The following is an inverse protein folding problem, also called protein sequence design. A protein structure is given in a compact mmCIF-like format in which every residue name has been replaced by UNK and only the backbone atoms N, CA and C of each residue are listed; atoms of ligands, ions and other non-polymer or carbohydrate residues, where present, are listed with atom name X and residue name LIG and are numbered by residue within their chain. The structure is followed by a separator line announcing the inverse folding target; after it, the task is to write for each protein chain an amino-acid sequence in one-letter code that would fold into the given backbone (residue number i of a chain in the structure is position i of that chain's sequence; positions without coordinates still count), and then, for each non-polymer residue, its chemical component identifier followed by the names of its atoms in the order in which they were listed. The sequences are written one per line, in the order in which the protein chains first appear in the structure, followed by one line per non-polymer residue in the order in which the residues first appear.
data_IF_136054387010
#
_entry.id   IF_136054387010
#
_cell.length_a   1.000
_cell.length_b   1.000
_cell.length_c   1.000
_cell.angle_alpha   90.00
_cell.angle_beta   90.00
_cell.angle_gamma   90.00
#
_symmetry.space_group_name_H-M   'P 1'
#
loop_
_entity.id
_entity.type
_entity.pdbx_description
1 polymer ?
#
# COMPACT_ATOMS: atom_id res chain seq x y z
N UNK A 1 -1.74 -8.54 -18.38
CA UNK A 1 -2.50 -8.67 -17.29
C UNK A 1 -2.33 -9.93 -16.66
N UNK A 2 -2.40 -9.73 -15.48
CA UNK A 2 -2.09 -11.23 -14.42
C UNK A 2 -3.16 -11.92 -14.40
N UNK A 3 -3.25 -12.87 -14.20
CA UNK A 3 -4.75 -14.08 -14.48
C UNK A 3 -4.42 -14.67 -13.33
N UNK A 4 -5.93 -14.28 -12.69
CA UNK A 4 -6.67 -15.20 -11.26
C UNK A 4 -7.77 -15.44 -12.01
N UNK A 5 -8.15 -16.53 -11.18
CA UNK A 5 -8.76 -17.87 -11.44
C UNK A 5 -10.38 -17.08 -10.47
N UNK A 6 -11.40 -17.37 -11.03
CA UNK A 6 -12.71 -16.54 -10.74
C UNK A 6 -12.97 -17.46 -9.44
N UNK A 7 -12.44 -18.75 -9.28
CA UNK A 7 -13.16 -19.55 -8.34
C UNK A 7 -12.31 -18.83 -6.91
N UNK A 8 -11.28 -18.39 -7.34
CA UNK A 8 -10.08 -17.65 -6.37
C UNK A 8 -11.18 -16.38 -5.86
N UNK A 9 -11.03 -15.75 -6.10
CA UNK A 9 -11.80 -14.57 -6.62
C UNK A 9 -13.24 -14.28 -5.38
N UNK A 10 -14.35 -15.47 -5.84
CA UNK A 10 -15.24 -15.87 -4.92
C UNK A 10 -14.86 -16.11 -3.66
N UNK A 11 -13.92 -16.65 -3.60
CA UNK A 11 -13.41 -17.80 -2.51
C UNK A 11 -12.97 -16.50 -1.25
N UNK A 12 -11.87 -15.79 -1.52
CA UNK A 12 -11.23 -14.84 -0.94
C UNK A 12 -12.53 -14.19 -0.59
N UNK A 13 -13.86 -13.79 -0.98
CA UNK A 13 -14.70 -12.35 -0.78
C UNK A 13 -15.47 -12.62 -0.09
N UNK A 14 -15.88 -14.17 0.35
CA UNK A 14 -16.37 -14.88 1.28
C UNK A 14 -15.73 -14.96 2.77
N UNK A 15 -14.14 -14.98 2.85
CA UNK A 15 -13.70 -14.42 3.81
C UNK A 15 -13.48 -13.17 4.06
N UNK A 16 -13.78 -12.44 3.50
CA UNK A 16 -13.54 -11.10 3.63
C UNK A 16 -13.05 -10.29 2.43
N UNK A 17 -13.44 -8.42 3.00
CA UNK A 17 -12.50 -7.98 1.79
C UNK A 17 -10.87 -8.04 2.31
N UNK A 18 -10.36 -7.98 3.21
CA UNK A 18 -8.84 -7.84 3.33
C UNK A 18 -8.62 -9.04 2.31
N UNK A 19 -9.20 -9.96 2.50
CA UNK A 19 -8.79 -11.55 2.00
C UNK A 19 -8.99 -11.06 0.30
N UNK A 20 -10.06 -10.58 -0.06
CA UNK A 20 -10.21 -10.64 -1.57
C UNK A 20 -9.30 -9.25 -2.02
N UNK A 21 -9.02 -8.72 -1.33
CA UNK A 21 -7.78 -7.81 -1.97
C UNK A 21 -6.62 -8.23 -2.10
N UNK A 22 -6.33 -9.08 -0.74
CA UNK A 22 -5.21 -10.00 -0.59
C UNK A 22 -4.70 -11.24 -2.29
N UNK A 23 -6.08 -11.55 -2.68
CA UNK A 23 -5.49 -12.14 -4.08
C UNK A 23 -5.11 -11.72 -5.18
N UNK A 24 -5.50 -10.39 -4.91
CA UNK A 24 -4.67 -9.52 -6.53
C UNK A 24 -3.49 -9.34 -6.39
N UNK A 25 -3.28 -8.72 -5.14
CA UNK A 25 -2.10 -8.79 -4.49
C UNK A 25 -0.59 -9.92 -4.58
N UNK A 26 -1.25 -11.00 -3.75
CA UNK A 26 -0.60 -11.57 -3.90
C UNK A 26 0.19 -12.41 -5.25
N UNK A 27 -0.81 -12.48 -6.39
CA UNK A 27 -1.24 -13.07 -7.72
C UNK A 27 -0.06 -11.61 -8.10
N UNK A 28 0.21 -10.41 -7.49
CA UNK A 28 1.42 -9.38 -7.92
C UNK A 28 2.97 -9.98 -7.81
N UNK A 29 2.90 -9.95 -6.30
CA UNK A 29 3.78 -10.60 -5.62
C UNK A 29 4.49 -11.38 -6.39
N UNK A 30 3.35 -12.88 -6.73
CA UNK A 30 4.05 -14.21 -7.16
C UNK A 30 4.99 -14.03 -8.98
N UNK A 31 3.88 -12.68 -9.80
CA UNK A 31 4.76 -12.20 -10.88
C UNK A 31 6.12 -11.59 -11.05
N UNK A 32 5.92 -10.90 -9.60
CA UNK A 32 6.98 -9.64 -8.99
C UNK A 32 8.44 -10.72 -8.80
N UNK A 33 8.05 -12.06 -8.54
CA UNK A 33 9.02 -12.54 -7.60
C UNK A 33 9.48 -12.35 -5.78
N UNK A 34 8.17 -11.83 -5.34
CA UNK A 34 8.02 -11.79 -4.00
C UNK A 34 8.12 -10.01 -3.77
N UNK A 35 8.79 -9.04 -4.41
CA UNK A 35 8.50 -7.86 -3.74
C UNK A 35 9.10 -7.18 -5.30
N UNK A 36 8.50 -5.63 -5.33
CA UNK A 36 9.31 -4.34 -6.19
C UNK A 36 10.57 -4.21 -6.44
N UNK A 37 11.22 -4.14 -7.81
CA UNK A 37 12.63 -3.81 -8.00
C UNK A 37 12.57 -2.64 -8.94
N UNK A 38 13.33 -2.21 -9.36
CA UNK A 38 13.34 -1.42 -10.56
C UNK A 38 13.56 -2.32 -12.15
N UNK A 39 13.67 -3.34 -11.87
CA UNK A 39 13.88 -4.32 -13.36
C UNK A 39 12.72 -5.19 -13.44
N UNK A 40 11.76 -5.37 -11.96
CA UNK A 40 10.36 -5.60 -12.27
C UNK A 40 9.13 -4.86 -12.57
N UNK A 41 9.51 -3.44 -11.97
CA UNK A 41 8.52 -2.69 -11.92
C UNK A 41 7.59 -2.67 -13.03
N UNK A 42 7.63 -2.82 -14.46
CA UNK A 42 6.90 -2.47 -15.49
C UNK A 42 5.75 -4.06 -15.74
N UNK A 43 6.11 -4.56 -15.25
CA UNK A 43 5.03 -6.13 -14.88
C UNK A 43 4.01 -5.53 -14.54
N UNK A 44 3.40 -4.25 -13.84
CA UNK A 44 2.69 -4.47 -13.16
C UNK A 44 2.09 -3.06 -14.11
N UNK A 45 0.43 -2.66 -14.39
CA UNK A 45 -0.04 -1.16 -14.35
C UNK A 45 0.03 -0.58 -13.52
N UNK A 46 -0.58 0.68 -13.26
CA UNK A 46 -1.17 1.97 -12.71
C UNK A 46 -2.07 1.60 -11.97
N UNK A 47 -2.95 0.76 -11.86
CA UNK A 47 -3.66 0.29 -10.66
C UNK A 47 -3.44 -1.04 -10.09
N UNK A 48 -2.92 -2.08 -10.61
CA UNK A 48 -2.02 -2.74 -10.00
C UNK A 48 -0.87 -2.59 -8.89
N UNK A 49 -0.22 -1.26 -9.27
CA UNK A 49 0.82 -0.40 -8.57
C UNK A 49 0.20 0.01 -7.04
N UNK A 50 -1.42 0.68 -7.69
CA UNK A 50 -1.97 1.44 -6.34
C UNK A 50 -2.35 -0.22 -5.19
N UNK A 51 -2.75 -0.72 -6.35
CA UNK A 51 -3.28 -1.81 -4.90
C UNK A 51 -2.15 -2.58 -4.11
N UNK A 52 -0.91 -2.83 -5.03
CA UNK A 52 -0.09 -3.04 -4.17
C UNK A 52 0.46 -2.51 -2.84
N UNK A 53 0.94 -1.25 -3.34
CA UNK A 53 1.61 0.11 -2.68
C UNK A 53 0.18 0.43 -1.34
N UNK A 54 -0.58 0.03 -1.87
CA UNK A 54 -1.47 -0.45 -0.55
C UNK A 54 -1.91 -1.16 0.38
N UNK A 55 -1.50 -2.58 0.23
CA UNK A 55 -0.91 -3.59 0.70
C UNK A 55 0.40 -3.47 1.83
N UNK A 56 1.45 -2.55 1.00
CA UNK A 56 2.72 -2.58 2.14
C UNK A 56 2.15 -1.41 2.96
N UNK A 57 1.33 -0.54 2.39
CA UNK A 57 1.06 0.60 2.99
C UNK A 57 0.48 0.01 4.68
N UNK A 58 -0.53 -0.85 4.11
CA UNK A 58 -1.61 -1.39 5.22
C UNK A 58 -0.73 -2.26 6.21
N UNK A 59 0.16 -3.04 5.64
CA UNK A 59 0.89 -3.82 6.42
C UNK A 59 2.14 -3.46 7.32
N UNK A 60 2.70 -2.21 6.92
CA UNK A 60 3.78 -1.86 7.39
C UNK A 60 3.33 -1.29 8.75
N UNK A 61 2.20 -0.21 8.52
CA UNK A 61 1.80 0.80 9.29
C UNK A 61 0.87 -0.37 10.75
N UNK A 62 0.34 -0.74 9.84
CA UNK A 62 0.29 -2.24 11.42
C UNK A 62 0.92 -2.79 12.30
N UNK A 63 2.26 -3.15 11.23
CA UNK A 63 2.97 -3.26 12.08
C UNK A 63 3.92 -2.14 12.69
N UNK A 64 4.90 -1.44 12.69
CA UNK A 64 5.80 -0.71 12.65
C UNK A 64 5.92 0.92 12.29
N UNK A 65 4.00 1.05 11.29
CA UNK A 65 4.43 2.91 11.49
C UNK A 65 4.79 3.46 9.93
N UNK A 66 4.84 4.40 9.68
CA UNK A 66 5.56 5.24 8.64
C UNK A 66 7.48 4.84 8.71
N UNK A 67 7.92 4.89 10.02
CA UNK A 67 9.10 4.36 10.33
C UNK A 67 9.30 3.48 9.92
N UNK A 68 9.18 2.22 10.08
CA UNK A 68 9.85 0.98 9.08
C UNK A 68 9.00 1.37 8.22
N UNK A 69 7.65 1.24 7.32
CA UNK A 69 7.44 1.22 5.97
C UNK A 69 8.93 1.86 5.17
N UNK A 70 9.21 3.51 5.68
CA UNK A 70 10.21 3.98 5.21
C UNK A 70 11.52 3.29 5.17
N UNK A 71 11.94 2.72 6.04
CA UNK A 71 13.30 2.02 6.24
C UNK A 71 13.39 0.15 5.85
N UNK A 72 12.08 0.08 5.52
CA UNK A 72 11.72 -1.13 4.45
C UNK A 72 11.99 -0.51 3.04
N UNK A 73 12.13 0.45 2.72
CA UNK A 73 12.40 0.97 0.83
C UNK A 73 10.95 1.31 0.35
N UNK A 74 9.42 0.85 0.96
CA UNK A 74 8.28 1.44 0.50
C UNK A 74 8.30 2.94 0.28
N UNK A 75 9.10 3.96 1.37
CA UNK A 75 8.42 5.28 0.86
C UNK A 75 8.73 6.06 -0.40
N UNK A 76 9.65 5.90 -1.35
CA UNK A 76 9.63 6.17 -2.67
C UNK A 76 8.84 5.42 -3.82
N UNK A 77 8.17 4.49 -3.06
CA UNK A 77 7.22 3.48 -4.24
C UNK A 77 5.92 4.02 -3.80
N UNK A 78 5.73 4.58 -2.66
CA UNK A 78 4.47 4.72 -2.18
C UNK A 78 4.49 6.20 -2.53
N UNK A 79 5.14 7.04 -2.16
CA UNK A 79 4.97 8.62 -1.63
C UNK A 79 5.27 9.11 -3.54
N UNK A 80 6.23 8.73 -4.44
CA UNK A 80 6.63 9.23 -5.81
C UNK A 80 5.60 8.77 -6.68
N UNK A 81 4.81 7.66 -6.43
CA UNK A 81 3.99 7.35 -7.82
C UNK A 81 2.42 7.83 -7.00
N UNK A 82 1.70 8.10 -8.46
CA UNK A 82 0.34 8.71 -8.30
C UNK A 82 -1.12 7.90 -6.83
N UNK A 83 -0.09 7.17 -5.78
CA UNK A 83 -0.86 6.34 -5.05
C UNK A 83 -2.22 6.86 -4.34
N UNK A 84 -1.69 8.16 -3.51
CA UNK A 84 -2.86 8.94 -2.81
C UNK A 84 -3.63 9.49 -3.96
N UNK A 85 -3.02 9.67 -5.32
CA UNK A 85 -4.40 10.27 -6.41
C UNK A 85 -5.06 9.17 -6.58
N UNK A 86 -4.51 7.84 -7.05
CA UNK A 86 -5.20 6.78 -7.41
C UNK A 86 -6.77 6.43 -6.65
N UNK A 87 -6.39 6.44 -5.04
CA UNK A 87 -6.89 5.97 -3.87
C UNK A 87 -7.80 7.00 -4.08
N UNK A 88 -7.91 7.89 -4.38
CA UNK A 88 -9.20 9.48 -4.42
C UNK A 88 -9.99 9.26 -5.51
N UNK A 89 -9.29 8.77 -6.57
CA UNK A 89 -10.28 8.47 -8.02
C UNK A 89 -10.98 7.18 -7.36
N UNK A 90 -10.75 6.13 -6.59
CA UNK A 90 -11.07 5.00 -6.37
C UNK A 90 -12.03 5.73 -4.99
N UNK A 91 -12.57 6.48 -4.31
CA UNK A 91 -13.28 6.58 -3.39
C UNK A 91 -12.58 7.20 -2.22
N UNK A 92 -11.48 6.46 -1.77
CA UNK A 92 -10.47 6.27 -0.68
C UNK A 92 -9.97 7.66 -0.47
N UNK A 93 -10.96 8.97 -0.29
CA UNK A 93 -10.34 10.13 0.48
C UNK A 93 -10.01 10.85 1.64
N UNK A 94 -9.86 9.33 2.65
CA UNK A 94 -9.32 9.38 3.72
C UNK A 94 -7.87 9.38 3.49
N UNK A 95 -7.42 7.77 3.10
CA UNK A 95 -5.89 7.22 2.87
C UNK A 95 -5.56 8.12 1.73
N UNK A 96 -5.92 9.12 0.69
CA UNK A 96 -5.48 10.01 0.06
C UNK A 96 -5.18 10.81 0.92
N UNK A 97 -5.57 11.71 1.78
CA UNK A 97 -5.06 12.94 2.47
C UNK A 97 -4.16 12.78 3.44
N UNK A 98 -3.71 11.40 3.68
CA UNK A 98 -3.51 10.72 4.97
C UNK A 98 -1.48 10.62 3.92
N UNK A 99 -1.89 9.87 3.14
CA UNK A 99 -0.73 9.77 2.66
C UNK A 99 0.01 11.33 2.03
N UNK A 100 -0.68 12.05 1.64
CA UNK A 100 -0.42 13.69 1.21
C UNK A 100 0.36 14.09 2.12
N UNK A 101 -0.41 14.11 3.62
CA UNK A 101 0.50 14.41 4.81
C UNK A 101 1.39 13.72 5.27
N UNK A 102 1.47 12.50 4.82
CA UNK A 102 2.72 11.68 5.12
C UNK A 102 4.16 12.19 4.34
N UNK A 103 3.37 12.04 3.23
CA UNK A 103 4.37 12.37 2.09
C UNK A 103 5.58 14.08 2.26
N UNK A 104 4.47 14.90 2.69
CA UNK A 104 4.88 16.30 3.29
C UNK A 104 6.40 16.39 4.34
N UNK A 105 6.09 15.62 5.56
CA UNK A 105 7.56 14.92 6.15
C UNK A 105 8.18 14.07 5.31
N UNK A 106 7.86 13.44 4.85
CA UNK A 106 8.99 12.26 3.94
C UNK A 106 9.79 13.27 2.86
N UNK A 107 8.95 13.61 2.27
CA UNK A 107 10.28 15.02 1.51
C UNK A 107 11.13 15.89 1.92
N UNK A 108 10.38 16.37 3.27
CA UNK A 108 11.13 17.46 4.33
C UNK A 108 12.06 16.28 4.86
N UNK A 109 12.48 15.35 5.04
CA UNK A 109 13.39 14.33 5.81
C UNK A 109 13.73 13.01 5.03
N UNK A 110 13.74 13.06 3.79
CA UNK A 110 14.10 11.98 3.21
C UNK A 110 15.65 11.54 3.41
N UNK A 111 16.20 12.20 3.35
CA UNK A 111 17.26 12.20 3.42
C UNK A 111 17.87 10.96 4.69
N UNK A 112 17.42 11.37 6.04
CA UNK A 112 17.44 11.30 7.45
C UNK A 112 16.78 10.07 7.46
N UNK A 113 15.27 9.61 6.95
CA UNK A 113 14.47 8.56 6.77
C UNK A 113 14.93 7.26 5.69
N UNK A 114 15.83 7.59 5.04
CA UNK A 114 16.10 6.50 4.21
C UNK A 114 17.46 5.97 4.73
N UNK A 115 17.97 6.81 5.19
CA UNK A 115 19.43 6.30 5.60
C UNK A 115 19.30 5.09 5.87
N UNK A 116 20.71 4.24 5.56
CA UNK A 116 20.86 2.51 6.39
C UNK A 116 21.25 3.37 8.04
N UNK A 117 20.77 2.47 8.99
CA UNK A 117 20.49 2.63 10.54
C UNK A 117 20.93 1.20 10.88
N UNK A 118 21.61 1.72 12.23
CA UNK A 118 21.19 0.46 13.52
C UNK A 118 20.39 0.07 14.11
N UNK A 119 20.31 -0.56 14.78
CA UNK A 119 18.83 -1.14 15.59
C UNK A 119 18.51 0.14 16.49
N UNK A 120 20.03 0.73 17.05
CA UNK A 120 19.29 1.77 17.85
C UNK A 120 19.03 3.21 17.42
N UNK A 121 19.65 3.69 16.14
CA UNK A 121 19.26 4.19 15.38
C UNK A 121 17.59 4.10 14.71
N UNK A 122 17.47 3.35 14.23
CA UNK A 122 15.91 2.58 13.92
C UNK A 122 15.38 2.84 14.72
N UNK A 123 15.36 2.61 16.19
CA UNK A 123 14.52 2.70 17.59
C UNK A 123 14.35 4.16 18.10
N UNK A 124 16.04 5.13 17.72
CA UNK A 124 15.11 6.51 18.05
C UNK A 124 14.80 7.33 16.50
N UNK A 125 14.16 6.79 15.58
CA UNK A 125 13.61 7.69 14.76
C UNK A 125 12.43 7.66 15.23
N UNK A 126 11.74 6.93 15.86
CA UNK A 126 10.10 6.93 16.14
C UNK A 126 10.29 8.07 17.05
N UNK A 127 11.05 8.37 17.87
CA UNK A 127 10.99 9.55 18.86
C UNK A 127 11.81 11.05 18.19
N UNK A 128 12.29 10.82 17.13
CA UNK A 128 12.79 12.09 16.05
C UNK A 128 11.83 12.18 15.24
N UNK A 129 10.93 11.05 15.07
CA UNK A 129 9.84 11.33 13.69
C UNK A 129 8.02 11.14 14.58
N UNK A 130 8.10 11.51 15.55
CA UNK A 130 6.76 11.65 16.63
C UNK A 130 5.76 12.45 15.81
N UNK A 131 5.91 12.96 14.87
CA UNK A 131 4.90 13.91 13.85
C UNK A 131 4.08 12.70 13.11
N UNK A 132 4.64 11.62 12.89
CA UNK A 132 3.77 10.78 12.24
C UNK A 132 3.00 9.66 13.31
N UNK A 133 3.13 9.53 14.48
CA UNK A 133 2.35 9.26 15.49
C UNK A 133 0.53 10.06 15.16
N UNK A 134 0.10 10.74 14.99
CA UNK A 134 -0.84 11.67 14.51
C UNK A 134 -1.56 10.84 13.45
N UNK A 135 -0.26 10.58 12.27
CA UNK A 135 -0.93 10.55 10.78
C UNK A 135 -1.46 8.95 11.62
N UNK A 136 -0.67 7.82 12.06
CA UNK A 136 -1.00 6.42 12.48
C UNK A 136 -1.93 6.27 13.07
N UNK A 137 -2.50 7.26 14.01
CA UNK A 137 -3.70 6.94 15.07
C UNK A 137 -4.76 7.54 13.97
N UNK A 138 -4.70 8.21 13.25
CA UNK A 138 -5.89 8.30 11.84
C UNK A 138 -6.07 7.45 11.33
N UNK A 139 -4.91 6.78 10.73
CA UNK A 139 -5.14 5.40 10.13
C UNK A 139 -5.94 4.52 10.62
N UNK A 140 -5.89 3.91 11.94
CA UNK A 140 -6.51 3.24 12.71
C UNK A 140 -7.55 3.45 12.75
N UNK A 141 -8.09 4.76 12.99
CA UNK A 141 -9.77 5.00 12.77
C UNK A 141 -10.24 4.88 11.58
N UNK A 142 -9.69 5.26 10.34
CA UNK A 142 -10.15 4.89 8.89
C UNK A 142 -9.71 3.70 8.40
N UNK A 143 -8.90 2.82 8.42
CA UNK A 143 -8.98 2.11 8.10
C UNK A 143 -9.92 0.77 7.40
N UNK A 144 -10.95 0.77 8.24
CA UNK A 144 -11.07 -0.83 7.82
C UNK A 144 -12.77 0.13 7.03
N UNK A 145 -12.79 1.41 7.43
CA UNK A 145 -14.05 2.29 6.32
C UNK A 145 -13.37 2.10 4.42
N UNK A 146 -11.79 2.66 4.86
CA UNK A 146 -11.52 2.87 3.58
C UNK A 146 -10.75 1.79 2.61
N UNK A 147 -10.24 0.97 3.56
CA UNK A 147 -10.15 -0.64 3.00
C UNK A 147 -11.50 -1.58 1.85
N UNK A 148 -12.92 -0.88 2.53
CA UNK A 148 -13.63 -1.38 2.24
C UNK A 148 -14.32 -0.47 0.77
N UNK A 149 -13.30 1.07 0.93
CA UNK A 149 -14.24 1.75 -0.10
C UNK A 149 -13.45 0.94 -1.43
N UNK A 150 -12.07 0.42 -1.56
CA UNK A 150 -10.99 0.43 -2.05
C UNK A 150 -11.80 -1.43 -2.58
N UNK A 151 -11.70 -2.16 -1.67
CA UNK A 151 -12.36 -3.29 -2.13
C UNK A 151 -13.36 -3.11 -3.13
N UNK A 152 -14.54 -2.31 -2.84
CA UNK A 152 -15.84 -2.16 -3.75
C UNK A 152 -15.66 -1.50 -5.01
N UNK A 153 -14.39 -0.88 -4.88
CA UNK A 153 -13.86 -0.13 -6.34
C UNK A 153 -13.14 -1.33 -7.38
N UNK A 154 -12.88 -2.33 -6.58
CA UNK A 154 -11.83 -3.41 -7.11
C UNK A 154 -12.93 -4.51 -7.28
N UNK A 155 -13.82 -5.06 -7.19
CA UNK A 155 -14.94 -5.48 -7.51
C UNK A 155 -15.81 -5.13 -8.38
N UNK A 156 -15.78 -3.83 -8.91
CA UNK A 156 -16.84 -3.43 -9.57
C UNK A 156 -16.07 -3.33 -11.00
N UNK A 157 -14.55 -2.73 -10.53
CA UNK A 157 -13.63 -2.83 -12.10
C UNK A 157 -12.98 -3.40 -12.28
N UNK A 158 -13.11 -4.98 -12.13
CA UNK A 158 -12.06 -6.60 -11.59
C UNK A 158 -11.15 -6.05 -12.98
N UNK A 159 -11.39 -5.93 -14.25
CA UNK A 159 -10.41 -6.07 -15.42
C UNK A 159 -9.69 -4.68 -15.16
N UNK A 160 -9.35 -4.03 -14.44
CA UNK A 160 -8.38 -3.05 -14.14
C UNK A 160 -7.28 -3.27 -13.66
N UNK A 161 -7.31 -4.65 -12.72
CA UNK A 161 -7.20 -5.04 -11.82
C UNK A 161 -6.15 -6.99 -12.46
N UNK A 162 -7.12 -7.16 -12.90
CA UNK A 162 -7.16 -8.82 -13.31
C UNK A 162 -7.52 -9.26 -14.53
N UNK A 163 -6.55 -10.18 -15.36
CA UNK A 163 -7.55 -10.93 -16.27
C UNK A 163 -7.89 -12.31 -15.42
N UNK A 164 -9.59 -11.93 -15.62
CA UNK A 164 -10.41 -13.33 -14.87
C UNK A 164 -10.68 -14.30 -15.88
N UNK A 165 -9.73 -15.52 -15.36
CA UNK A 165 -9.86 -17.05 -15.91
C UNK A 165 -11.25 -17.90 -15.22
N UNK A 166 -11.67 -18.45 -16.35
CA UNK A 166 -12.62 -19.49 -15.59
C UNK A 166 -11.80 -21.08 -15.18
#
# INVERSE_FOLDING_TARGET
MIQIAESKIIEAAEKGMDEFLKVFTDAYLEELGGDITNDNIDKLNGYQHTLLALRFFVEEINIGGFVQLIQNGYGGYIFDNPTAKSLRLMGAKGLSKLIYKAKEIYDAHREELERETTEEEFMAMYVEFEQFDELEEKFFYIEEEETLIVAQYVDENLEDFAEIVS
#
